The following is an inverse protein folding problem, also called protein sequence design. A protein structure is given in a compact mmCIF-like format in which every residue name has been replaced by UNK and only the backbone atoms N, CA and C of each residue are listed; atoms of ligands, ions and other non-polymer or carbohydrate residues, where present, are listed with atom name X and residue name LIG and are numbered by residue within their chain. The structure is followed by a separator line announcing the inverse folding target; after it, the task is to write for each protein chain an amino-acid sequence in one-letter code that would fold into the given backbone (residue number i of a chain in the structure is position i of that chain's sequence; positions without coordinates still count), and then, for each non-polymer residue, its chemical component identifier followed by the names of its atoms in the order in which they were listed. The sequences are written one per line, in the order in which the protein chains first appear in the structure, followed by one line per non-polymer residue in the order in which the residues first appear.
data_IF_515803410961
#
_entry.id   IF_515803410961
#
_cell.length_a   1.000
_cell.length_b   1.000
_cell.length_c   1.000
_cell.angle_alpha   90.00
_cell.angle_beta   90.00
_cell.angle_gamma   90.00
#
_symmetry.space_group_name_H-M   'P 1'
#
loop_
_entity.id
_entity.type
_entity.pdbx_description
1 polymer ?
#
# COMPACT_ATOMS: atom_id res chain seq x y z
N UNK A 1 -54.41 57.91 48.93
CA UNK A 1 -54.90 57.14 47.93
C UNK A 1 -54.33 55.98 47.72
N UNK A 2 -54.18 55.00 48.27
CA UNK A 2 -55.65 53.83 48.70
C UNK A 2 -56.21 53.60 47.71
N UNK A 3 -56.75 51.84 47.31
CA UNK A 3 -56.65 51.19 47.82
C UNK A 3 -56.62 49.85 47.56
N UNK A 4 -55.70 49.04 47.77
CA UNK A 4 -56.24 47.42 47.92
C UNK A 4 -56.82 46.35 46.89
N UNK A 5 -56.05 44.93 47.22
CA UNK A 5 -57.09 43.86 47.25
C UNK A 5 -56.96 42.96 46.36
N UNK A 6 -56.04 41.79 46.13
CA UNK A 6 -56.70 40.75 46.00
C UNK A 6 -56.34 39.66 44.38
N UNK A 7 -56.32 38.64 44.10
CA UNK A 7 -55.49 37.19 44.48
C UNK A 7 -55.64 36.13 43.60
N UNK A 8 -54.40 35.31 43.29
CA UNK A 8 -54.04 34.10 43.20
C UNK A 8 -54.52 33.10 41.69
N UNK A 9 -53.65 32.72 41.45
CA UNK A 9 -52.36 32.22 40.65
C UNK A 9 -52.38 31.17 39.65
N UNK A 10 -51.35 31.09 38.62
CA UNK A 10 -51.52 30.11 37.55
C UNK A 10 -49.57 29.90 37.20
N UNK A 11 -49.48 28.29 37.56
CA UNK A 11 -47.89 27.85 36.86
C UNK A 11 -47.77 27.67 35.58
N UNK A 12 -46.71 27.94 34.62
CA UNK A 12 -46.53 26.89 33.87
C UNK A 12 -45.02 26.66 33.35
N UNK A 13 -44.91 26.06 32.62
CA UNK A 13 -43.05 25.39 32.69
C UNK A 13 -42.65 26.04 30.87
N UNK A 14 -40.98 25.99 31.17
CA UNK A 14 -40.34 25.98 29.87
C UNK A 14 -38.97 25.83 29.82
N UNK A 15 -38.12 25.66 29.82
CA UNK A 15 -36.92 24.94 29.03
C UNK A 15 -35.78 25.89 29.37
N UNK A 16 -34.54 25.73 29.02
CA UNK A 16 -33.33 26.34 28.87
C UNK A 16 -32.76 26.39 27.74
N UNK A 17 -31.54 27.48 27.24
CA UNK A 17 -31.72 27.78 26.30
C UNK A 17 -29.81 27.06 25.85
N UNK A 18 -29.60 26.75 24.87
CA UNK A 18 -28.15 27.46 24.43
C UNK A 18 -27.07 25.88 23.72
N UNK A 19 -27.16 26.05 22.23
CA UNK A 19 -25.87 25.30 21.64
C UNK A 19 -25.94 26.31 20.14
N UNK A 20 -25.24 27.36 20.26
CA UNK A 20 -24.85 28.41 19.30
C UNK A 20 -23.77 27.63 18.51
N UNK A 21 -23.60 27.16 16.92
CA UNK A 21 -22.48 26.99 16.58
C UNK A 21 -22.36 27.90 15.56
N UNK A 22 -21.59 28.81 15.32
CA UNK A 22 -20.87 30.23 14.84
C UNK A 22 -20.39 29.07 13.65
N UNK A 23 -20.71 29.26 12.00
CA UNK A 23 -20.28 29.02 11.33
C UNK A 23 -19.98 30.65 10.41
N UNK A 24 -18.83 30.59 9.94
CA UNK A 24 -18.27 31.62 8.94
C UNK A 24 -18.26 30.67 8.20
N UNK A 25 -18.24 32.09 6.71
CA UNK A 25 -18.33 31.53 5.45
C UNK A 25 -16.94 31.71 4.90
N UNK A 26 -16.40 30.73 4.51
CA UNK A 26 -15.23 31.14 3.74
C UNK A 26 -15.41 31.17 2.61
N UNK A 27 -15.04 32.54 1.56
CA UNK A 27 -15.11 32.92 0.32
C UNK A 27 -13.72 32.52 -0.36
N UNK A 28 -13.53 31.50 -0.83
CA UNK A 28 -12.62 30.99 -2.13
C UNK A 28 -12.26 32.10 -2.83
N UNK A 29 -11.42 33.41 -2.99
CA UNK A 29 -11.32 33.71 -4.14
C UNK A 29 -9.72 33.53 -4.72
N UNK A 30 -10.05 33.05 -6.43
CA UNK A 30 -9.18 32.68 -6.71
C UNK A 30 -8.58 33.83 -8.00
N UNK A 31 -7.39 34.50 -7.92
CA UNK A 31 -6.81 35.42 -8.37
C UNK A 31 -5.95 34.47 -9.83
N UNK A 32 -6.44 34.50 -10.61
CA UNK A 32 -4.82 34.54 -11.92
C UNK A 32 -4.11 35.84 -12.12
N UNK A 33 -2.53 36.07 -11.88
CA UNK A 33 -2.02 36.61 -11.90
C UNK A 33 -1.51 36.42 -13.07
N UNK A 34 -2.02 37.40 -14.14
CA UNK A 34 -1.26 37.28 -15.63
C UNK A 34 0.45 38.38 -15.40
N UNK A 35 1.14 38.21 -15.70
CA UNK A 35 2.21 38.70 -15.75
C UNK A 35 2.74 38.88 -17.04
N UNK A 36 3.36 39.81 -17.85
CA UNK A 36 3.96 39.79 -19.05
C UNK A 36 5.16 39.50 -18.65
N UNK A 37 5.95 38.69 -19.04
CA UNK A 37 7.73 39.06 -19.42
C UNK A 37 8.24 38.60 -20.85
N UNK A 38 8.24 39.30 -21.37
CA UNK A 38 9.30 39.56 -22.61
C UNK A 38 10.69 39.68 -22.07
N UNK A 39 11.53 38.12 -22.17
CA UNK A 39 12.81 38.27 -22.12
C UNK A 39 13.41 37.35 -23.95
N UNK A 40 14.11 38.05 -23.98
CA UNK A 40 15.15 38.21 -25.66
C UNK A 40 15.93 36.40 -25.63
N UNK A 41 15.47 36.29 -26.52
CA UNK A 41 16.23 34.95 -27.84
C UNK A 41 17.68 35.19 -27.61
N UNK A 42 18.56 34.62 -26.85
CA UNK A 42 20.00 34.25 -27.67
C UNK A 42 20.57 33.37 -26.36
N UNK A 43 20.98 32.14 -26.48
CA UNK A 43 21.75 31.23 -25.77
C UNK A 43 21.57 30.13 -24.68
N UNK A 44 20.35 29.36 -24.68
CA UNK A 44 21.12 28.43 -24.23
C UNK A 44 20.26 26.79 -24.06
N UNK A 45 21.24 26.59 -24.72
CA UNK A 45 21.36 25.07 -25.29
C UNK A 45 21.77 24.06 -24.11
N UNK A 46 21.24 24.11 -23.08
CA UNK A 46 20.97 23.00 -21.71
C UNK A 46 20.18 22.79 -21.25
N UNK A 47 19.34 21.82 -20.97
CA UNK A 47 18.34 21.28 -19.68
C UNK A 47 16.60 21.68 -20.26
N UNK A 48 16.38 20.72 -20.83
CA UNK A 48 14.75 20.73 -20.58
C UNK A 48 14.52 19.60 -20.07
N UNK A 49 13.77 19.47 -18.55
CA UNK A 49 12.92 18.76 -17.82
C UNK A 49 11.82 18.72 -18.69
N UNK A 50 11.45 16.79 -18.98
CA UNK A 50 10.28 16.29 -19.61
C UNK A 50 8.94 17.03 -19.16
N UNK A 51 8.83 18.23 -19.90
CA UNK A 51 7.08 18.49 -19.83
C UNK A 51 5.64 17.48 -19.35
N UNK A 52 5.72 17.13 -18.64
CA UNK A 52 4.57 16.29 -17.95
C UNK A 52 3.00 16.91 -18.96
N UNK A 53 2.27 16.85 -20.12
CA UNK A 53 1.53 17.35 -20.53
C UNK A 53 0.31 16.46 -20.78
N UNK A 54 -0.03 15.94 -19.01
CA UNK A 54 -1.18 15.45 -18.79
C UNK A 54 -2.30 16.66 -17.72
N UNK A 55 -2.00 17.92 -17.98
CA UNK A 55 -3.27 18.57 -17.49
C UNK A 55 -4.01 19.21 -18.54
N UNK A 56 -4.73 17.71 -19.60
CA UNK A 56 -6.13 18.74 -20.06
C UNK A 56 -6.99 19.09 -19.26
N UNK A 57 -7.35 20.28 -19.13
CA UNK A 57 -8.17 21.30 -18.13
C UNK A 57 -9.68 20.38 -17.83
N UNK A 58 -10.00 19.66 -18.71
CA UNK A 58 -11.12 18.79 -18.45
C UNK A 58 -10.64 17.39 -17.74
N UNK A 59 -9.03 16.92 -17.26
CA UNK A 59 -9.20 16.16 -16.51
C UNK A 59 -9.03 16.88 -14.75
N UNK A 60 -8.69 18.14 -15.06
CA UNK A 60 -8.76 18.71 -13.71
C UNK A 60 -10.75 18.72 -13.42
N UNK A 61 -11.25 19.41 -14.34
CA UNK A 61 -13.12 19.58 -14.04
C UNK A 61 -13.44 18.39 -13.86
N UNK A 62 -12.87 17.46 -14.05
CA UNK A 62 -13.68 15.96 -13.73
C UNK A 62 -13.30 15.55 -12.75
N UNK A 63 -12.32 15.82 -11.66
CA UNK A 63 -11.67 15.57 -10.85
C UNK A 63 -12.16 16.60 -10.16
N UNK A 64 -12.58 17.99 -9.99
CA UNK A 64 -13.02 18.16 -9.20
C UNK A 64 -14.56 18.16 -9.22
N UNK A 65 -15.18 17.39 -10.72
CA UNK A 65 -16.39 17.33 -10.12
C UNK A 65 -16.85 16.39 -9.27
N UNK A 66 -15.79 15.55 -9.64
CA UNK A 66 -16.26 14.06 -8.55
C UNK A 66 -15.63 14.26 -7.43
N UNK A 67 -14.88 15.48 -7.04
CA UNK A 67 -14.69 15.63 -5.51
C UNK A 67 -16.38 15.92 -4.86
N UNK A 68 -16.56 17.18 -5.40
CA UNK A 68 -18.10 18.28 -5.25
C UNK A 68 -19.14 16.61 -5.40
N UNK A 69 -18.93 16.03 -6.43
CA UNK A 69 -20.39 15.11 -6.22
C UNK A 69 -20.48 14.30 -4.73
N UNK A 70 -18.62 13.94 -4.35
CA UNK A 70 -18.91 12.85 -3.49
C UNK A 70 -19.13 13.35 -1.94
N UNK A 71 -18.43 14.86 -1.93
CA UNK A 71 -18.91 15.25 -0.76
C UNK A 71 -19.89 16.33 -0.28
N UNK A 72 -21.20 16.30 -1.62
CA UNK A 72 -22.65 16.12 -1.35
C UNK A 72 -23.29 15.19 -1.08
N UNK A 73 -22.99 13.88 -1.52
CA UNK A 73 -23.08 12.48 -1.46
C UNK A 73 -23.40 12.22 0.23
N UNK A 74 -22.40 12.26 1.01
CA UNK A 74 -21.74 12.23 2.57
C UNK A 74 -22.41 13.37 3.29
N UNK A 75 -22.53 14.56 2.36
CA UNK A 75 -23.31 15.30 3.34
C UNK A 75 -25.05 14.85 3.10
N UNK A 76 -25.53 14.84 2.21
CA UNK A 76 -26.77 14.02 2.29
C UNK A 76 -27.26 12.73 2.92
N UNK A 77 -26.05 12.16 3.35
CA UNK A 77 -26.00 10.61 4.35
C UNK A 77 -26.05 11.27 5.73
N UNK A 78 -25.42 12.49 5.95
CA UNK A 78 -24.99 12.59 7.36
C UNK A 78 -26.52 13.43 7.43
N UNK A 79 -27.38 14.02 6.54
CA UNK A 79 -28.69 14.83 7.00
C UNK A 79 -29.52 13.51 7.13
N UNK A 80 -29.24 12.65 6.07
CA UNK A 80 -30.70 11.09 6.36
C UNK A 80 -30.48 10.96 7.35
N UNK A 81 -29.04 10.52 7.89
CA UNK A 81 -28.93 9.83 9.36
C UNK A 81 -29.21 10.70 10.37
N UNK A 82 -29.34 12.21 10.79
CA UNK A 82 -29.29 12.75 11.41
C UNK A 82 -30.63 13.03 11.83
N UNK A 83 -31.34 13.26 10.27
CA UNK A 83 -32.90 13.17 10.25
C UNK A 83 -33.70 11.49 10.69
N UNK A 84 -33.05 10.65 10.41
CA UNK A 84 -33.60 9.23 11.06
C UNK A 84 -33.47 9.16 12.45
N UNK A 85 -32.14 9.84 13.32
CA UNK A 85 -32.01 9.52 14.25
C UNK A 85 -32.91 10.65 15.13
N UNK A 86 -33.30 11.53 14.70
CA UNK A 86 -33.91 12.69 15.10
C UNK A 86 -35.61 12.29 15.07
N UNK A 87 -35.96 11.46 14.04
CA UNK A 87 -37.38 11.12 13.94
C UNK A 87 -37.26 9.30 14.92
N UNK A 88 -36.25 8.63 15.14
CA UNK A 88 -36.55 8.18 16.48
C UNK A 88 -36.36 8.15 17.15
N UNK A 89 -36.17 9.67 17.72
CA UNK A 89 -35.93 10.40 19.33
C UNK A 89 -36.87 10.36 20.02
N UNK A 90 -38.73 9.76 19.41
CA UNK A 90 -39.27 9.43 20.25
C UNK A 90 -40.30 8.26 20.32
N UNK A 91 -39.42 7.17 20.20
CA UNK A 91 -39.68 5.74 20.61
C UNK A 91 -38.57 4.77 20.51
N UNK A 92 -37.70 5.76 21.96
CA UNK A 92 -36.56 4.72 22.89
C UNK A 92 -36.86 5.02 24.24
N UNK A 93 -38.08 4.83 24.42
CA UNK A 93 -38.29 3.95 25.93
C UNK A 93 -38.45 2.39 25.55
N UNK A 94 -37.64 1.99 25.98
CA UNK A 94 -37.79 0.33 25.43
C UNK A 94 -37.72 -0.41 24.45
N UNK A 95 -36.20 -0.40 23.90
CA UNK A 95 -35.90 -1.72 23.80
C UNK A 95 -35.20 -2.95 24.35
N UNK A 96 -35.75 -3.94 25.17
CA UNK A 96 -35.67 -5.02 25.36
C UNK A 96 -35.34 -6.16 24.26
N UNK A 97 -34.20 -6.08 24.05
CA UNK A 97 -33.28 -7.15 23.35
C UNK A 97 -34.04 -8.75 23.86
N UNK A 98 -34.81 -9.41 22.75
CA UNK A 98 -35.37 -10.72 23.33
C UNK A 98 -34.42 -11.64 23.44
N UNK A 99 -33.79 -12.31 24.66
CA UNK A 99 -33.58 -13.69 24.22
C UNK A 99 -34.15 -14.63 23.85
N UNK A 100 -33.77 -16.04 23.25
CA UNK A 100 -34.68 -17.04 22.33
C UNK A 100 -34.89 -17.66 23.72
N UNK A 101 -36.23 -17.92 24.02
CA UNK A 101 -36.43 -18.83 24.77
C UNK A 101 -37.38 -19.95 24.07
N UNK A 102 -36.60 -20.82 24.61
CA UNK A 102 -36.78 -22.27 23.84
C UNK A 102 -37.26 -23.09 25.27
N UNK A 103 -38.48 -23.43 24.97
CA UNK A 103 -38.96 -24.28 26.90
C UNK A 103 -39.87 -24.85 26.07
N UNK A 104 -39.63 -26.57 26.66
CA UNK A 104 -40.94 -27.77 26.88
C UNK A 104 -40.35 -28.18 27.69
N UNK A 105 -40.36 -28.88 29.02
CA UNK A 105 -40.16 -30.28 29.43
C UNK A 105 -39.96 -30.16 31.56
N UNK A 106 -40.41 -29.56 32.18
CA UNK A 106 -40.36 -29.99 33.61
C UNK A 106 -39.91 -31.28 33.61
N UNK A 107 -38.87 -30.93 35.05
CA UNK A 107 -38.74 -32.17 36.23
C UNK A 107 -37.07 -32.38 36.65
N UNK A 108 -37.31 -31.89 37.97
CA UNK A 108 -36.41 -31.99 39.06
C UNK A 108 -35.31 -31.16 39.17
N UNK A 109 -34.89 -30.85 40.51
CA UNK A 109 -33.62 -29.73 40.56
C UNK A 109 -32.77 -30.81 40.81
N UNK A 110 -31.94 -31.37 40.66
CA UNK A 110 -30.42 -31.63 40.87
C UNK A 110 -29.11 -30.47 40.40
N UNK A 111 -28.49 -30.77 41.54
CA UNK A 111 -27.08 -29.42 41.73
C UNK A 111 -26.13 -29.53 40.60
N UNK A 112 -26.00 -29.29 39.41
CA UNK A 112 -24.66 -29.57 38.57
C UNK A 112 -24.08 -27.83 38.51
N UNK A 113 -22.39 -28.33 38.79
CA UNK A 113 -22.01 -26.61 38.91
C UNK A 113 -21.80 -26.95 36.96
N UNK A 114 -22.28 -25.05 36.56
CA UNK A 114 -22.07 -25.03 35.17
C UNK A 114 -20.44 -24.55 34.90
N UNK A 115 -19.36 -25.03 34.15
CA UNK A 115 -18.32 -24.53 34.06
C UNK A 115 -18.69 -22.81 33.63
N UNK A 116 -17.61 -21.98 34.37
CA UNK A 116 -17.18 -20.80 34.24
C UNK A 116 -16.04 -20.27 33.03
N UNK A 117 -17.60 -20.26 31.82
CA UNK A 117 -16.75 -20.06 30.35
C UNK A 117 -16.22 -18.48 30.81
N UNK A 118 -15.16 -18.67 30.85
CA UNK A 118 -14.29 -17.03 31.30
C UNK A 118 -13.50 -16.75 29.67
N UNK A 119 -14.23 -16.14 28.73
CA UNK A 119 -14.00 -15.72 27.61
C UNK A 119 -13.23 -14.54 27.94
N UNK A 120 -11.68 -15.10 27.81
CA UNK A 120 -10.50 -14.14 27.67
C UNK A 120 -10.65 -13.06 26.41
N UNK A 121 -10.17 -11.74 27.11
CA UNK A 121 -10.36 -10.64 26.61
C UNK A 121 -9.29 -10.60 25.31
N UNK A 122 -9.96 -10.35 23.85
CA UNK A 122 -9.14 -10.20 22.73
C UNK A 122 -7.28 -9.19 22.99
N UNK A 123 -6.85 -9.83 22.73
CA UNK A 123 -5.42 -8.98 23.11
C UNK A 123 -5.12 -7.91 21.96
N UNK A 124 -5.02 -6.98 22.21
CA UNK A 124 -4.35 -5.66 21.59
C UNK A 124 -4.13 -5.83 20.13
N UNK A 125 -2.78 -6.86 19.99
CA UNK A 125 -2.70 -7.29 18.31
C UNK A 125 -3.61 -8.05 18.22
N UNK A 126 -4.54 -8.54 18.35
CA UNK A 126 -5.58 -9.29 17.81
C UNK A 126 -6.48 -8.50 17.06
N UNK A 127 -6.86 -6.95 17.82
CA UNK A 127 -7.97 -6.02 17.46
C UNK A 127 -7.48 -5.48 16.51
N UNK A 128 -5.80 -5.16 16.51
CA UNK A 128 -5.23 -4.18 15.76
C UNK A 128 -4.98 -5.06 14.28
N UNK A 129 -5.17 -6.04 13.89
CA UNK A 129 -5.34 -7.07 13.11
C UNK A 129 -6.27 -7.15 12.46
N UNK A 130 -7.41 -7.22 13.30
CA UNK A 130 -9.01 -7.36 12.83
C UNK A 130 -9.25 -6.16 11.98
N UNK A 131 -8.85 -4.99 12.58
CA UNK A 131 -8.77 -3.39 12.25
C UNK A 131 -8.41 -3.60 10.73
N UNK A 132 -6.87 -3.64 10.74
CA UNK A 132 -6.32 -3.54 9.52
C UNK A 132 -6.50 -4.74 8.63
N UNK A 133 -7.12 -6.30 8.93
CA UNK A 133 -7.62 -6.67 7.63
C UNK A 133 -8.80 -6.07 7.28
N UNK A 134 -9.92 -5.84 7.91
CA UNK A 134 -11.11 -4.95 7.31
C UNK A 134 -10.98 -3.67 6.13
N UNK A 135 -9.74 -2.94 6.33
CA UNK A 135 -9.20 -2.28 5.64
C UNK A 135 -8.63 -2.59 4.55
N UNK A 136 -8.90 -3.01 3.22
CA UNK A 136 -8.55 -3.34 2.18
C UNK A 136 -6.80 -2.65 1.71
N UNK A 137 -6.66 -1.43 2.26
CA UNK A 137 -5.45 -0.21 2.01
C UNK A 137 -4.50 -0.85 3.23
N UNK A 138 -4.54 -1.44 4.50
CA UNK A 138 -3.96 -1.75 5.52
C UNK A 138 -2.93 -3.12 4.98
N UNK A 139 -1.68 -2.72 5.02
CA UNK A 139 -0.77 -3.72 4.57
C UNK A 139 0.17 -4.10 6.39
N UNK A 140 0.39 -2.84 6.79
CA UNK A 140 1.43 -2.96 8.23
C UNK A 140 0.46 -2.20 9.35
N UNK A 141 0.45 -2.82 10.55
CA UNK A 141 -0.19 -2.02 11.80
C UNK A 141 0.89 -2.31 12.53
N UNK A 142 0.96 -1.03 13.33
CA UNK A 142 2.11 -0.77 14.59
C UNK A 142 1.22 -0.25 15.60
N UNK A 143 1.91 -0.99 17.17
CA UNK A 143 1.15 -0.88 18.45
C UNK A 143 2.39 0.16 18.96
N UNK A 144 1.75 0.94 19.66
CA UNK A 144 2.51 1.43 21.02
C UNK A 144 2.93 0.89 22.19
N UNK A 145 4.02 -0.14 22.29
CA UNK A 145 4.08 -0.44 23.55
C UNK A 145 3.50 0.56 24.90
N UNK A 146 3.57 1.26 24.69
CA UNK A 146 3.33 2.48 25.75
C UNK A 146 1.77 2.69 25.83
N UNK A 147 1.29 2.04 24.75
CA UNK A 147 -0.42 2.50 24.95
C UNK A 147 -1.14 1.13 24.23
N UNK A 148 -1.77 0.42 25.50
CA UNK A 148 -2.04 -0.99 24.91
C UNK A 148 -3.56 -0.23 24.29
N UNK A 149 -3.52 0.41 23.79
CA UNK A 149 -4.57 0.83 22.52
C UNK A 149 -4.75 1.53 21.65
N UNK A 150 -3.45 1.90 20.72
CA UNK A 150 -3.61 2.57 19.90
C UNK A 150 -2.31 1.81 18.93
N UNK A 151 -3.61 1.77 17.69
CA UNK A 151 -3.50 1.08 16.57
C UNK A 151 -2.83 1.94 15.69
N UNK A 152 -1.47 1.88 14.91
CA UNK A 152 -1.39 3.06 13.42
C UNK A 152 -1.46 1.78 12.47
N UNK A 153 -1.76 2.62 11.19
CA UNK A 153 -1.77 1.51 10.10
C UNK A 153 -1.33 2.40 9.13
N UNK A 154 -0.84 1.49 8.29
CA UNK A 154 -0.20 1.86 7.09
C UNK A 154 -0.71 1.52 5.78
N UNK A 155 -0.97 2.55 4.62
CA UNK A 155 -0.86 1.62 3.13
C UNK A 155 0.70 1.29 3.03
N UNK A 156 1.54 1.44 3.12
CA UNK A 156 2.81 1.20 3.20
C UNK A 156 2.91 -0.52 3.24
N UNK A 157 3.26 -1.18 2.97
CA UNK A 157 3.99 -2.27 2.68
C UNK A 157 5.88 -2.41 3.45
N UNK A 158 5.67 -2.64 4.54
CA UNK A 158 7.10 -2.48 5.41
C UNK A 158 7.56 -3.67 5.72
N UNK A 159 8.71 -4.12 5.80
CA UNK A 159 9.41 -5.30 5.26
C UNK A 159 9.04 -6.63 6.68
N UNK A 160 8.68 -7.32 6.74
CA UNK A 160 8.93 -8.74 7.83
C UNK A 160 10.44 -8.79 8.29
N UNK A 161 11.01 -8.22 8.24
CA UNK A 161 12.84 -7.65 8.00
C UNK A 161 13.63 -6.58 8.63
N UNK A 162 12.38 -5.36 8.82
CA UNK A 162 13.14 -3.76 9.58
C UNK A 162 13.32 -3.91 11.01
N UNK A 163 15.27 -3.91 10.42
CA UNK A 163 15.63 -3.46 11.77
C UNK A 163 15.79 -2.37 12.35
N UNK A 164 15.33 -1.40 12.97
CA UNK A 164 15.13 -0.30 13.33
C UNK A 164 16.17 -0.09 14.09
N UNK A 165 17.32 0.94 14.15
CA UNK A 165 18.43 1.82 14.12
C UNK A 165 18.32 2.02 15.28
N UNK A 166 16.97 2.84 16.55
CA UNK A 166 17.09 3.52 17.55
C UNK A 166 16.12 2.94 18.43
N UNK A 167 16.61 3.33 19.60
CA UNK A 167 15.83 2.94 20.57
C UNK A 167 15.04 3.44 21.70
N UNK A 168 14.37 4.37 20.81
CA UNK A 168 13.67 5.64 21.39
C UNK A 168 12.49 5.52 20.92
N UNK A 169 11.13 5.28 21.63
CA UNK A 169 9.63 4.84 20.84
C UNK A 169 9.58 3.92 19.96
N UNK A 170 10.35 2.56 20.09
CA UNK A 170 9.91 1.73 19.00
C UNK A 170 8.15 1.14 18.66
N UNK A 171 7.76 1.14 17.59
CA UNK A 171 6.24 0.86 17.43
C UNK A 171 6.59 -1.14 17.25
N UNK A 172 5.99 -1.60 17.80
CA UNK A 172 5.63 -3.14 17.71
C UNK A 172 5.35 -3.24 15.66
N UNK A 173 5.49 -3.24 14.91
CA UNK A 173 4.79 -3.36 14.08
C UNK A 173 4.61 -4.63 13.02
N UNK A 174 3.75 -4.76 12.96
CA UNK A 174 3.46 -6.74 12.08
C UNK A 174 2.74 -6.43 10.42
N UNK A 175 2.89 -7.16 9.46
CA UNK A 175 2.44 -7.35 8.25
C UNK A 175 1.59 -8.43 7.99
N UNK A 176 0.67 -8.40 7.33
CA UNK A 176 0.01 -9.45 6.65
C UNK A 176 0.60 -10.30 5.68
N UNK A 177 1.60 -9.78 5.02
CA UNK A 177 2.66 -9.93 3.79
C UNK A 177 3.75 -10.97 4.46
N UNK A 178 3.66 -12.21 3.58
CA UNK A 178 4.62 -12.96 4.35
C UNK A 178 6.45 -12.84 4.09
N UNK A 179 6.85 -13.79 4.84
CA UNK A 179 8.55 -12.64 4.98
C UNK A 179 8.72 -13.02 3.32
N UNK A 180 10.05 -12.01 2.83
CA UNK A 180 10.42 -11.71 1.77
C UNK A 180 11.72 -11.89 2.33
N UNK A 181 12.49 -13.04 1.74
CA UNK A 181 13.89 -13.37 1.85
C UNK A 181 14.63 -12.64 0.97
N UNK A 182 14.24 -11.59 -0.02
CA UNK A 182 15.41 -10.96 -0.89
C UNK A 182 15.72 -9.70 -0.19
N UNK A 183 14.80 -9.33 1.10
CA UNK A 183 15.07 -8.16 2.12
C UNK A 183 16.14 -8.73 2.83
N UNK A 184 17.46 -7.87 2.71
CA UNK A 184 18.46 -8.03 3.42
C UNK A 184 19.58 -8.98 3.15
N UNK A 185 19.15 -9.32 2.14
CA UNK A 185 20.13 -10.18 0.99
C UNK A 185 20.91 -9.53 0.18
N UNK A 186 22.58 -9.56 0.51
CA UNK A 186 23.58 -9.24 -0.92
C UNK A 186 23.02 -9.27 -2.01
N UNK A 187 23.39 -8.22 -3.06
CA UNK A 187 22.85 -8.30 -4.04
C UNK A 187 24.20 -8.03 -5.48
N UNK A 188 24.20 -8.84 -6.21
CA UNK A 188 25.42 -8.45 -7.22
C UNK A 188 24.65 -8.38 -8.52
N UNK A 189 25.48 -8.07 -9.44
CA UNK A 189 24.73 -7.88 -11.06
C UNK A 189 25.46 -7.08 -12.18
N UNK A 190 24.91 -6.99 -13.14
CA UNK A 190 25.27 -6.03 -14.51
C UNK A 190 25.11 -4.77 -13.91
N UNK A 191 26.20 -3.93 -13.79
CA UNK A 191 26.09 -2.13 -13.67
C UNK A 191 24.53 -1.11 -13.60
N UNK A 192 24.49 -0.35 -12.73
CA UNK A 192 23.61 0.12 -13.40
C UNK A 192 23.49 1.17 -14.38
N UNK A 193 22.71 1.70 -15.25
CA UNK A 193 22.62 3.13 -16.07
C UNK A 193 23.50 4.10 -15.64
N UNK A 194 24.85 4.76 -16.49
CA UNK A 194 24.92 5.71 -15.57
C UNK A 194 24.43 6.81 -15.48
N UNK A 195 23.69 7.00 -16.20
CA UNK A 195 22.42 8.27 -17.09
C UNK A 195 21.34 8.56 -15.70
N UNK A 196 20.99 7.38 -15.37
CA UNK A 196 20.05 7.29 -13.91
C UNK A 196 20.33 7.18 -12.71
N UNK A 197 21.10 7.80 -11.47
CA UNK A 197 21.99 7.26 -10.32
C UNK A 197 20.78 6.71 -9.56
N UNK A 198 19.87 7.14 -9.26
CA UNK A 198 18.44 6.50 -8.32
C UNK A 198 18.46 5.17 -8.88
N UNK A 199 18.44 4.57 -10.12
CA UNK A 199 18.28 3.55 -10.38
C UNK A 199 19.11 2.13 -10.33
N UNK A 200 20.21 2.19 -8.78
CA UNK A 200 20.56 1.00 -8.09
C UNK A 200 19.88 -0.35 -8.40
N UNK A 201 20.92 -1.03 -7.96
CA UNK A 201 20.42 -2.84 -7.53
C UNK A 201 19.43 -3.04 -6.51
N UNK A 202 20.04 -2.21 -5.55
CA UNK A 202 19.55 -2.13 -4.29
C UNK A 202 18.17 -2.00 -4.26
N UNK A 203 17.52 -1.22 -5.20
CA UNK A 203 16.18 -1.20 -5.27
C UNK A 203 15.12 -2.18 -5.24
N UNK A 204 15.70 -3.51 -6.21
CA UNK A 204 15.36 -5.01 -5.98
C UNK A 204 15.41 -5.19 -4.71
N UNK A 205 15.44 -4.77 -3.58
CA UNK A 205 15.29 -5.33 -2.11
C UNK A 205 15.21 -4.57 -1.32
N UNK A 206 14.95 -3.30 -1.65
CA UNK A 206 14.13 -2.15 -0.49
C UNK A 206 13.29 -2.33 0.04
N UNK A 207 12.70 -3.32 -0.06
CA UNK A 207 11.21 -3.47 0.41
C UNK A 207 9.72 -2.44 0.23
N UNK A 208 9.74 -2.09 -1.13
CA UNK A 208 9.04 -1.01 -1.36
C UNK A 208 8.47 -0.98 -2.85
N UNK A 209 7.19 -2.07 -2.30
CA UNK A 209 6.60 -2.78 -3.46
C UNK A 209 5.43 -2.16 -4.46
N UNK A 210 4.75 -0.81 -3.62
CA UNK A 210 3.91 -0.39 -4.50
C UNK A 210 4.06 0.87 -5.03
N UNK A 211 4.96 1.35 -5.22
CA UNK A 211 4.93 2.66 -5.99
C UNK A 211 6.58 2.56 -7.29
N UNK A 212 5.58 1.72 -8.33
CA UNK A 212 6.73 1.01 -9.69
C UNK A 212 7.09 2.82 -10.13
N UNK A 213 7.41 3.62 -9.75
CA UNK A 213 7.72 4.64 -10.41
C UNK A 213 9.30 4.03 -10.42
N UNK A 214 9.80 5.02 -11.94
CA UNK A 214 10.95 4.16 -12.64
C UNK A 214 11.78 4.14 -12.22
N UNK A 215 12.40 5.58 -11.13
CA UNK A 215 12.88 5.77 -10.04
C UNK A 215 13.41 4.75 -8.85
N UNK A 216 12.52 4.19 -8.35
CA UNK A 216 12.75 2.82 -7.57
C UNK A 216 12.69 1.76 -8.21
N UNK A 217 13.40 1.70 -9.42
CA UNK A 217 13.96 0.25 -9.89
C UNK A 217 15.53 0.14 -10.56
N UNK A 218 15.72 -1.09 -10.36
CA UNK A 218 17.15 -1.17 -11.10
C UNK A 218 16.90 -0.68 -12.55
N UNK A 219 18.02 -0.48 -13.14
CA UNK A 219 17.97 -0.29 -14.89
C UNK A 219 19.45 -0.86 -14.84
N UNK A 220 19.82 -1.82 -15.88
CA UNK A 220 21.04 -2.33 -16.69
C UNK A 220 21.61 -1.37 -17.71
N UNK A 221 23.31 -1.06 -17.13
CA UNK A 221 23.82 -0.54 -18.25
C UNK A 221 23.99 -1.14 -19.18
N UNK A 222 24.31 -2.74 -18.53
CA UNK A 222 24.50 -4.05 -19.79
C UNK A 222 23.02 -4.29 -20.79
N UNK A 223 23.66 -4.61 -22.13
CA UNK A 223 22.55 -4.79 -23.22
C UNK A 223 22.37 -6.36 -23.16
N UNK A 224 23.83 -7.03 -23.38
CA UNK A 224 23.84 -8.60 -23.40
C UNK A 224 23.60 -9.04 -22.20
N UNK A 225 22.80 -9.79 -22.15
CA UNK A 225 22.46 -10.69 -21.39
C UNK A 225 22.55 -10.27 -20.09
N UNK A 226 21.77 -9.29 -19.62
CA UNK A 226 21.92 -8.26 -17.94
C UNK A 226 21.11 -9.55 -17.21
N UNK A 227 22.00 -9.66 -15.56
CA UNK A 227 21.76 -10.05 -14.62
C UNK A 227 21.73 -9.83 -12.75
N UNK A 228 21.28 -9.92 -12.55
CA UNK A 228 21.76 -10.39 -10.91
C UNK A 228 21.65 -11.40 -10.09
N UNK A 229 22.27 -11.40 -8.98
CA UNK A 229 22.25 -12.83 -8.10
C UNK A 229 21.71 -12.04 -6.57
N UNK A 230 21.12 -12.68 -6.36
CA UNK A 230 20.88 -12.58 -4.26
C UNK A 230 21.77 -13.64 -3.46
N UNK A 231 22.18 -13.31 -3.07
CA UNK A 231 22.73 -14.52 -2.04
C UNK A 231 21.87 -13.80 -0.41
N UNK A 232 21.20 -15.11 -0.09
CA UNK A 232 20.16 -15.08 1.04
C UNK A 232 21.12 -15.46 2.35
N UNK A 233 22.03 -15.49 1.97
CA UNK A 233 23.15 -15.43 3.13
C UNK A 233 22.90 -17.10 3.84
N UNK A 234 21.90 -18.27 3.77
CA UNK A 234 22.01 -19.72 4.18
C UNK A 234 21.06 -19.69 3.19
N UNK A 235 21.31 -21.56 2.79
CA UNK A 235 19.96 -22.43 1.97
C UNK A 235 18.41 -22.06 2.96
N UNK A 236 17.59 -21.54 2.30
CA UNK A 236 16.28 -21.75 2.16
C UNK A 236 15.41 -22.54 1.40
N UNK A 237 14.25 -23.51 2.04
CA UNK A 237 13.26 -23.95 1.11
C UNK A 237 12.32 -22.31 -0.35
N UNK A 238 12.79 -22.43 -1.09
CA UNK A 238 11.69 -21.61 -2.09
C UNK A 238 10.66 -22.38 -2.73
N UNK A 239 9.62 -21.65 -2.25
CA UNK A 239 8.19 -21.98 -3.13
C UNK A 239 7.99 -20.83 -4.45
N UNK A 240 7.88 -19.74 -3.77
CA UNK A 240 7.43 -18.56 -4.75
C UNK A 240 8.59 -17.40 -4.92
N UNK A 241 9.11 -17.05 -5.99
CA UNK A 241 9.90 -15.92 -6.68
C UNK A 241 8.76 -14.67 -7.07
N UNK A 242 8.61 -13.93 -7.04
CA UNK A 242 7.29 -12.49 -8.01
C UNK A 242 8.48 -11.27 -8.05
N UNK A 243 8.48 -10.93 -9.13
CA UNK A 243 8.85 -9.55 -9.52
C UNK A 243 7.79 -8.99 -10.36
N UNK A 244 8.19 -7.32 -9.57
CA UNK A 244 6.89 -6.42 -9.86
C UNK A 244 7.91 -5.43 -11.44
N UNK A 245 7.08 -5.40 -11.92
CA UNK A 245 7.64 -4.15 -13.25
C UNK A 245 7.49 -3.26 -13.05
N UNK A 246 8.05 -2.38 -13.86
CA UNK A 246 7.79 -0.85 -13.92
C UNK A 246 6.37 -0.54 -15.02
N UNK A 247 6.27 0.73 -13.97
CA UNK A 247 4.79 1.63 -14.88
C UNK A 247 5.58 2.38 -15.91
N UNK A 248 6.07 1.26 -17.04
CA UNK A 248 7.03 2.36 -18.16
C UNK A 248 6.03 1.41 -19.10
N UNK A 249 6.35 2.85 -20.31
CA UNK A 249 5.60 2.22 -21.81
C UNK A 249 6.81 1.20 -22.19
N UNK A 250 8.02 1.23 -21.70
CA UNK A 250 9.32 0.52 -22.08
C UNK A 250 9.02 -0.65 -21.55
N UNK A 251 7.65 -1.26 -20.66
CA UNK A 251 7.93 -2.16 -19.98
C UNK A 251 7.26 -3.60 -20.95
N UNK A 252 6.85 -3.08 -21.97
CA UNK A 252 5.75 -4.14 -23.53
C UNK A 252 7.31 -4.86 -24.03
N UNK A 253 8.50 -4.39 -23.12
CA UNK A 253 9.95 -5.20 -23.78
C UNK A 253 10.69 -6.12 -22.91
N UNK A 254 9.99 -5.81 -21.97
CA UNK A 254 10.26 -7.32 -21.03
C UNK A 254 10.04 -8.67 -21.39
N UNK A 255 11.07 -9.46 -22.11
CA UNK A 255 11.33 -10.97 -22.60
C UNK A 255 12.43 -11.70 -22.37
N UNK A 256 12.58 -12.50 -21.98
CA UNK A 256 12.66 -13.80 -22.18
C UNK A 256 13.28 -13.46 -20.65
N UNK A 257 13.08 -13.38 -19.23
CA UNK A 257 13.55 -13.27 -18.32
C UNK A 257 13.59 -14.82 -17.66
N UNK A 258 14.50 -15.19 -17.31
CA UNK A 258 15.23 -16.44 -16.58
C UNK A 258 15.32 -16.49 -15.03
N UNK A 259 14.78 -17.15 -14.17
CA UNK A 259 15.36 -17.20 -12.82
C UNK A 259 15.65 -18.43 -12.92
N UNK A 260 16.82 -19.34 -12.14
CA UNK A 260 17.59 -20.01 -11.58
C UNK A 260 18.24 -19.88 -9.93
N UNK A 261 18.14 -21.10 -9.52
CA UNK A 261 18.25 -21.14 -7.98
C UNK A 261 19.35 -22.63 -7.64
N UNK A 262 20.36 -21.91 -6.98
CA UNK A 262 20.99 -22.55 -6.28
C UNK A 262 21.76 -22.69 -4.90
N UNK A 263 22.42 -23.86 -5.03
CA UNK A 263 23.32 -23.89 -3.38
C UNK A 263 24.65 -23.15 -3.29
N UNK A 264 25.33 -23.60 -4.63
CA UNK A 264 26.36 -22.93 -4.83
C UNK A 264 26.93 -21.51 -5.49
N UNK A 265 27.78 -20.55 -5.10
CA UNK A 265 27.97 -19.12 -5.63
C UNK A 265 28.73 -19.43 -6.66
N UNK A 266 27.63 -18.82 -7.94
CA UNK A 266 28.36 -19.28 -9.28
C UNK A 266 29.01 -17.51 -9.76
N UNK A 267 30.02 -17.02 -10.25
CA UNK A 267 30.72 -15.96 -10.15
C UNK A 267 30.62 -15.77 -11.51
N UNK A 268 30.16 -16.74 -12.79
CA UNK A 268 30.48 -16.35 -13.76
C UNK A 268 28.85 -15.75 -14.20
N UNK A 269 28.77 -15.25 -15.12
CA UNK A 269 27.69 -14.67 -16.08
C UNK A 269 27.11 -16.08 -16.72
N UNK A 270 27.38 -17.23 -16.41
CA UNK A 270 26.78 -18.15 -17.06
C UNK A 270 26.49 -19.05 -15.90
N UNK A 271 24.97 -18.92 -15.78
CA UNK A 271 24.19 -19.65 -14.62
C UNK A 271 23.34 -20.84 -14.55
N UNK A 272 23.93 -21.59 -16.15
CA UNK A 272 23.70 -22.89 -16.13
C UNK A 272 23.59 -23.84 -15.58
N UNK A 273 24.48 -23.97 -14.64
CA UNK A 273 24.67 -25.33 -12.95
C UNK A 273 23.48 -24.93 -12.70
N UNK A 274 22.87 -23.83 -12.10
CA UNK A 274 21.87 -23.63 -10.91
C UNK A 274 20.79 -24.02 -11.91
N UNK A 275 19.26 -24.59 -10.83
CA UNK A 275 18.31 -25.42 -11.40
C UNK A 275 17.21 -24.00 -11.72
N UNK A 276 16.96 -24.46 -13.05
CA UNK A 276 15.73 -23.83 -13.64
C UNK A 276 14.62 -23.51 -12.68
N UNK A 277 14.41 -22.46 -12.26
CA UNK A 277 13.23 -22.06 -11.36
C UNK A 277 11.96 -21.66 -12.02
N UNK A 278 11.96 -20.85 -12.83
CA UNK A 278 10.60 -19.95 -14.13
C UNK A 278 11.64 -19.56 -15.10
N UNK A 279 10.98 -19.55 -16.00
CA UNK A 279 10.83 -18.59 -17.20
C UNK A 279 9.77 -17.58 -17.66
N UNK A 280 10.28 -16.85 -17.96
CA UNK A 280 9.30 -15.22 -18.29
C UNK A 280 9.37 -14.83 -19.40
N UNK A 281 8.39 -15.60 -20.43
CA UNK A 281 9.13 -15.28 -21.91
C UNK A 281 8.59 -13.89 -22.27
N UNK A 282 7.94 -13.07 -21.65
CA UNK A 282 6.83 -11.94 -21.84
C UNK A 282 6.18 -11.59 -22.92
N UNK A 283 5.92 -11.01 -23.72
CA UNK A 283 6.02 -9.71 -23.43
C UNK A 283 5.60 -9.31 -22.37
N UNK A 284 6.11 -7.99 -21.27
CA UNK A 284 5.46 -7.73 -20.08
C UNK A 284 4.50 -6.67 -20.68
N UNK A 285 3.44 -6.90 -19.29
CA UNK A 285 2.43 -5.03 -19.51
C UNK A 285 3.17 -3.96 -18.82
N UNK A 286 2.82 -2.93 -18.33
CA UNK A 286 2.21 -1.79 -17.20
C UNK A 286 2.53 -2.35 -15.77
N UNK A 287 3.31 -2.32 -14.84
CA UNK A 287 3.05 -3.03 -13.19
C UNK A 287 2.46 -4.45 -13.02
N UNK A 288 3.38 -5.23 -14.31
CA UNK A 288 2.67 -6.84 -14.47
C UNK A 288 3.36 -7.26 -13.31
N UNK A 289 2.59 -8.03 -12.02
CA UNK A 289 3.49 -8.79 -11.38
C UNK A 289 3.42 -10.11 -12.18
N UNK A 290 5.21 -10.39 -12.46
CA UNK A 290 5.33 -12.34 -12.67
C UNK A 290 4.95 -12.61 -11.15
N UNK A 291 4.74 -13.56 -11.16
CA UNK A 291 4.66 -14.76 -10.04
C UNK A 291 4.99 -16.17 -10.51
N UNK A 292 6.16 -17.08 -10.15
CA UNK A 292 6.92 -18.16 -10.49
C UNK A 292 6.36 -19.55 -9.08
N UNK A 293 6.10 -19.55 -9.32
CA UNK A 293 5.85 -20.78 -8.31
C UNK A 293 6.09 -22.02 -8.51
N UNK A 294 6.63 -23.10 -7.38
CA UNK A 294 6.70 -24.48 -7.35
C UNK A 294 5.89 -24.91 -6.53
N UNK A 295 5.49 -26.31 -6.67
CA UNK A 295 4.73 -27.13 -5.89
C UNK A 295 5.46 -27.75 -4.89
N UNK A 296 6.97 -28.27 -5.27
CA UNK A 296 7.45 -28.90 -4.32
C UNK A 296 8.57 -27.43 -3.94
N UNK A 297 8.71 -27.38 -2.56
CA UNK A 297 9.97 -26.24 -2.38
C UNK A 297 11.30 -26.88 -2.67
N UNK A 298 12.17 -25.84 -3.46
CA UNK A 298 13.35 -25.83 -3.61
C UNK A 298 14.16 -25.11 -3.47
N UNK A 299 15.16 -26.30 -2.61
CA UNK A 299 16.31 -25.50 -1.57
C UNK A 299 17.56 -24.81 -1.80
N UNK A 300 17.64 -23.56 -1.55
CA UNK A 300 18.83 -22.84 -2.15
C UNK A 300 18.57 -21.49 -1.54
N UNK A 301 20.37 -21.02 -1.92
CA UNK A 301 20.64 -20.07 -1.40
C UNK A 301 20.95 -18.77 -1.87
N UNK A 302 21.55 -19.49 -3.32
CA UNK A 302 21.65 -18.28 -4.40
C UNK A 302 20.19 -17.81 -5.25
N UNK A 303 20.07 -17.19 -6.03
CA UNK A 303 19.00 -16.61 -6.64
C UNK A 303 19.10 -15.74 -7.68
N UNK A 304 19.36 -16.24 -8.91
CA UNK A 304 19.66 -15.45 -10.46
C UNK A 304 18.82 -15.31 -10.92
N UNK A 305 18.84 -13.81 -11.79
CA UNK A 305 17.60 -13.63 -12.62
C UNK A 305 18.91 -12.93 -14.17
N UNK A 306 18.19 -13.89 -14.91
CA UNK A 306 18.90 -13.23 -16.03
C UNK A 306 18.17 -12.83 -17.45
N UNK A 307 17.97 -11.92 -17.76
CA UNK A 307 17.34 -11.91 -19.10
C UNK A 307 17.69 -12.26 -20.68
N UNK A 308 17.73 -12.80 -21.31
CA UNK A 308 18.78 -13.56 -22.52
C UNK A 308 18.29 -12.76 -23.07
N UNK A 309 18.94 -11.87 -23.88
CA UNK A 309 18.82 -11.16 -25.18
C UNK A 309 19.21 -11.98 -26.83
N UNK A 310 18.28 -12.38 -27.28
CA UNK A 310 18.21 -12.68 -28.85
C UNK A 310 19.23 -11.64 -29.41
N UNK A 311 20.30 -12.21 -30.09
CA UNK A 311 21.25 -11.13 -30.37
C UNK A 311 20.76 -10.48 -31.59
N UNK A 312 19.97 -10.97 -32.56
CA UNK A 312 19.04 -10.21 -33.32
C UNK A 312 18.09 -9.09 -33.11
N UNK A 313 17.87 -9.61 -32.07
CA UNK A 313 17.20 -7.94 -31.65
C UNK A 313 17.45 -6.99 -30.67
N UNK A 314 18.64 -7.11 -30.55
CA UNK A 314 19.74 -6.36 -29.68
C UNK A 314 20.64 -5.51 -30.61
N UNK A 315 20.93 -5.73 -32.04
CA UNK A 315 22.41 -5.57 -32.67
C UNK A 315 21.47 -4.40 -33.41
N UNK A 316 22.53 -3.17 -32.99
CA UNK A 316 22.24 -1.66 -33.28
C UNK A 316 22.17 -1.36 -34.60
N UNK A 317 20.92 -1.48 -35.59
CA UNK A 317 20.72 -1.10 -36.76
C UNK A 317 19.99 0.42 -37.17
N UNK A 318 20.51 1.67 -36.66
CA UNK A 318 20.28 2.94 -36.32
C UNK A 318 20.69 3.39 -35.21
N UNK A 319 20.76 5.02 -35.12
CA UNK A 319 21.21 5.29 -34.41
C UNK A 319 20.57 5.92 -32.86
N UNK A 320 19.89 5.30 -32.45
CA UNK A 320 18.98 4.74 -31.24
C UNK A 320 18.59 3.43 -30.52
N UNK A 321 19.95 2.70 -30.64
CA UNK A 321 19.46 1.36 -30.37
C UNK A 321 19.45 0.99 -28.60
N UNK A 322 19.49 1.59 -27.85
CA UNK A 322 19.91 1.87 -26.56
C UNK A 322 19.10 1.36 -25.02
N UNK A 323 17.46 1.64 -25.68
CA UNK A 323 16.31 1.21 -24.95
C UNK A 323 16.32 -0.04 -24.56
N UNK A 324 15.78 -0.85 -25.92
CA UNK A 324 15.09 -2.43 -25.94
C UNK A 324 15.70 -3.85 -25.04
N UNK A 325 17.07 -3.61 -25.03
CA UNK A 325 18.04 -4.71 -24.94
C UNK A 325 18.45 -4.59 -23.17
N UNK A 326 18.31 -3.42 -22.53
CA UNK A 326 18.50 -3.65 -20.73
C UNK A 326 17.41 -3.76 -20.25
N UNK A 327 17.80 -4.06 -18.84
CA UNK A 327 16.58 -4.63 -17.92
C UNK A 327 16.65 -3.95 -16.96
N UNK A 328 15.27 -3.76 -16.87
CA UNK A 328 14.56 -3.00 -15.46
C UNK A 328 13.73 -3.70 -14.89
N UNK A 329 13.94 -3.51 -13.68
CA UNK A 329 12.54 -4.27 -12.46
C UNK A 329 12.51 -3.82 -11.12
N UNK A 330 11.55 -3.78 -10.88
CA UNK A 330 11.40 -2.87 -9.81
C UNK A 330 11.51 -3.08 -8.31
N UNK A 331 11.22 -4.61 -8.21
CA UNK A 331 11.02 -5.27 -6.80
C UNK A 331 11.51 -6.90 -7.56
N UNK A 332 11.79 -7.49 -5.86
CA UNK A 332 11.67 -9.17 -6.55
C UNK A 332 11.68 -9.51 -4.97
N UNK A 333 10.61 -10.51 -4.83
CA UNK A 333 9.89 -11.10 -3.60
C UNK A 333 10.53 -12.14 -3.37
N UNK A 334 10.93 -13.08 -2.78
CA UNK A 334 11.46 -14.65 -2.61
C UNK A 334 10.12 -14.91 -1.21
N UNK A 335 9.44 -15.97 -1.08
CA UNK A 335 8.93 -16.54 -0.56
C UNK A 335 9.41 -18.08 0.02
N UNK A 336 9.08 -18.80 1.21
CA UNK A 336 9.40 -19.77 1.52
C UNK A 336 8.34 -20.60 1.94
#
# INVERSE_FOLDING_TARGET
VGDDVTSLPFRLLGTPVGILALIMPFTLRVVVEDTPRSVDESNFDAYLPYRDYSHSPELVIMKIKQIIITTLIVYVMIIVFTCIAAKQGDLWSSVKIAYVNLNLGSLQQDSMQSPQNTFSKPSPIHICHIYCSALQWCNVWCIDPSSDSICYFYELYVVSGYQETSNTNVYSCYTRSPKDYAIGATIEGSPPHPTYPNRMLENLIDGFYRHPNVNFCYYSSDFYNPWFKLDLGRVIPITRIMFILPNSIHSLKYINIEVRVGKENVTESNFSSQKLFGFFPGPSAKNQVVIMENEEPVHARYVTVQRWSDVTLCTPTGSNPDHFCRFMLCHIEINS
#
